data_IF_511452808104
#
_entry.id   IF_511452808104
#
_cell.length_a   1.000
_cell.length_b   1.000
_cell.length_c   1.000
_cell.angle_alpha   90.00
_cell.angle_beta   90.00
_cell.angle_gamma   90.00
#
_symmetry.space_group_name_H-M   'P 1'
#
loop_
_entity.id
_entity.type
_entity.pdbx_description
1 polymer ?
#
# COMPACT_ATOMS: atom_id res chain seq x y z
N UNK A 1 15.36 13.43 -3.57
CA UNK A 1 14.66 12.59 -4.66
C UNK A 1 13.41 12.24 -4.62
N UNK A 2 13.28 11.91 -6.23
CA UNK A 2 11.57 11.53 -6.35
C UNK A 2 11.68 10.45 -7.01
N UNK A 3 10.18 10.00 -6.87
CA UNK A 3 10.19 8.91 -7.62
C UNK A 3 8.33 9.21 -8.24
N UNK A 4 8.37 8.98 -9.61
CA UNK A 4 6.96 8.54 -9.78
C UNK A 4 5.61 8.23 -9.22
N UNK A 5 4.51 8.17 -9.39
CA UNK A 5 3.80 6.99 -8.65
C UNK A 5 3.63 5.95 -9.46
N UNK A 6 4.40 5.85 -10.50
CA UNK A 6 3.81 4.71 -11.54
C UNK A 6 4.97 3.78 -11.51
N UNK A 7 6.26 4.21 -10.68
CA UNK A 7 7.42 3.63 -10.62
C UNK A 7 7.06 2.83 -9.01
N UNK A 8 6.44 3.20 -8.23
CA UNK A 8 5.83 2.75 -7.06
C UNK A 8 4.68 1.65 -6.66
N UNK A 9 3.54 1.83 -8.16
CA UNK A 9 2.87 1.15 -8.74
C UNK A 9 3.25 -0.61 -8.67
N UNK A 10 2.36 -1.58 -8.24
CA UNK A 10 3.32 -2.82 -8.79
C UNK A 10 4.11 -3.19 -7.72
N UNK A 11 5.05 -2.27 -6.63
CA UNK A 11 5.91 -2.89 -5.81
C UNK A 11 5.57 -3.91 -4.88
N UNK A 12 5.92 -4.94 -3.84
CA UNK A 12 5.74 -5.13 -3.11
C UNK A 12 5.72 -4.05 -1.91
N UNK A 13 4.94 -4.58 -0.74
CA UNK A 13 4.83 -3.85 0.07
C UNK A 13 4.40 -4.52 1.32
N UNK A 14 5.51 -4.53 2.29
CA UNK A 14 5.91 -5.43 3.49
C UNK A 14 5.92 -4.82 4.40
N UNK A 15 4.82 -5.44 5.30
CA UNK A 15 4.30 -4.93 6.64
C UNK A 15 5.86 -5.09 8.13
N UNK A 16 6.36 -4.14 7.83
CA UNK A 16 7.80 -4.31 9.19
C UNK A 16 7.23 -4.93 10.75
N UNK A 17 5.95 -4.98 11.01
CA UNK A 17 5.60 -5.43 12.51
C UNK A 17 5.33 -7.23 11.89
N UNK A 18 4.93 -7.53 11.33
CA UNK A 18 5.12 -8.87 11.24
C UNK A 18 5.72 -9.78 10.46
N UNK A 19 6.82 -9.01 9.41
CA UNK A 19 7.52 -9.12 8.21
C UNK A 19 6.80 -9.82 7.22
N UNK A 20 5.68 -9.62 6.74
CA UNK A 20 4.98 -10.72 5.86
C UNK A 20 4.78 -9.27 4.39
N UNK A 21 4.56 -9.91 3.80
CA UNK A 21 4.12 -8.98 2.44
C UNK A 21 2.68 -9.34 2.71
N UNK A 22 1.95 -7.84 2.40
CA UNK A 22 0.03 -7.87 2.48
C UNK A 22 -0.10 -7.68 1.02
N UNK A 23 1.01 -7.41 -0.09
CA UNK A 23 0.43 -7.20 -1.02
C UNK A 23 1.11 -6.41 -2.24
N UNK A 24 0.21 -5.90 -2.64
CA UNK A 24 1.22 -4.92 -4.30
C UNK A 24 1.01 -3.34 -4.33
N UNK A 25 1.34 -1.96 -3.98
CA UNK A 25 0.75 -1.00 -4.37
C UNK A 25 0.08 -0.91 -5.77
N UNK A 26 -1.09 -0.90 -5.46
CA UNK A 26 -2.09 -0.58 -6.88
C UNK A 26 -2.61 0.95 -6.78
N UNK A 27 -2.64 1.94 -5.55
CA UNK A 27 -3.45 3.04 -5.97
C UNK A 27 -3.09 4.22 -4.62
N UNK A 28 -3.14 5.27 -4.89
CA UNK A 28 -2.65 6.25 -3.93
C UNK A 28 -3.67 7.41 -3.96
N UNK A 29 -4.33 7.42 -2.35
CA UNK A 29 -4.77 8.56 -2.02
C UNK A 29 -4.70 9.76 -2.23
N UNK A 30 -4.86 10.94 -2.73
CA UNK A 30 -3.96 12.45 -2.67
C UNK A 30 -5.20 13.75 -1.85
N UNK A 31 -4.98 13.94 -1.42
CA UNK A 31 -5.52 15.34 -0.37
C UNK A 31 -5.58 16.39 -1.58
N UNK A 32 -6.81 16.55 -2.28
CA UNK A 32 -6.83 17.75 -3.13
C UNK A 32 -6.21 18.96 -3.10
N UNK A 33 -6.85 19.09 -1.62
CA UNK A 33 -7.30 20.58 -1.25
C UNK A 33 -5.80 21.16 -0.98
N UNK A 34 -4.95 19.81 -0.37
CA UNK A 34 -3.58 19.89 0.33
C UNK A 34 -2.29 19.79 -0.68
N UNK A 35 -3.13 19.27 -1.83
CA UNK A 35 -1.92 18.64 -2.79
C UNK A 35 -1.05 17.80 -2.25
N UNK A 36 -1.13 16.49 -1.20
CA UNK A 36 0.27 15.52 -0.86
C UNK A 36 -0.71 14.51 -0.55
N UNK A 37 -0.10 13.45 -0.89
CA UNK A 37 -0.19 12.15 -0.79
C UNK A 37 -1.34 11.58 0.80
N UNK A 38 -1.93 10.75 1.17
CA UNK A 38 -2.68 10.65 1.89
C UNK A 38 -2.36 9.69 2.38
N UNK A 39 -2.65 8.42 1.85
CA UNK A 39 -2.47 7.04 1.55
C UNK A 39 -1.97 5.82 0.88
N UNK A 40 -1.56 4.96 1.35
CA UNK A 40 -1.10 3.87 -0.17
C UNK A 40 -2.42 2.98 -0.32
N UNK A 41 -2.86 1.96 -1.32
CA UNK A 41 -3.85 1.65 -1.31
C UNK A 41 -3.47 0.05 -1.96
N UNK A 42 -3.36 -0.67 -1.06
CA UNK A 42 -3.35 -2.24 -1.23
C UNK A 42 -4.50 -3.35 -1.26
N UNK A 43 -4.82 -3.62 -2.60
CA UNK A 43 -5.75 -4.32 -3.07
C UNK A 43 -5.63 -5.73 -1.96
N UNK A 44 -6.93 -6.11 -1.25
CA UNK A 44 -7.07 -6.97 -0.43
C UNK A 44 -6.80 -8.30 -1.77
N UNK A 45 -6.68 -9.62 -1.15
CA UNK A 45 -6.44 -10.48 -2.52
C UNK A 45 -7.92 -11.10 -2.76
N UNK A 46 -7.96 -11.59 -4.36
CA UNK A 46 -9.20 -11.62 -4.75
C UNK A 46 -9.57 -12.95 -4.36
N UNK A 47 -10.87 -12.50 -4.32
CA UNK A 47 -11.62 -14.04 -3.81
C UNK A 47 -11.55 -15.30 -5.02
N UNK A 48 -11.06 -16.09 -4.52
CA UNK A 48 -11.03 -17.26 -5.69
C UNK A 48 -12.58 -17.50 -6.32
N UNK A 49 -11.96 -17.36 -7.42
CA UNK A 49 -13.24 -17.21 -9.03
C UNK A 49 -13.64 -16.14 -8.31
N UNK A 50 -13.63 -15.10 -7.67
CA UNK A 50 -14.39 -14.11 -7.36
C UNK A 50 -16.16 -14.28 -7.01
N UNK A 51 -16.33 -15.56 -6.61
CA UNK A 51 -18.05 -15.90 -6.42
C UNK A 51 -17.81 -14.85 -5.02
N UNK A 52 -17.13 -14.64 -3.95
CA UNK A 52 -17.34 -13.94 -2.79
C UNK A 52 -17.20 -12.67 -2.61
N UNK A 53 -16.74 -12.47 -3.73
CA UNK A 53 -16.84 -10.69 -3.62
C UNK A 53 -15.29 -10.63 -3.48
N UNK A 54 -14.14 -9.25 -3.52
CA UNK A 54 -13.15 -8.77 -2.63
C UNK A 54 -13.16 -8.59 -1.02
N UNK A 55 -11.82 -9.28 -0.80
CA UNK A 55 -11.64 -8.50 0.15
C UNK A 55 -11.44 -7.50 0.35
N UNK A 56 -11.11 -6.59 1.37
CA UNK A 56 -11.04 -5.62 1.63
C UNK A 56 -9.57 -5.18 1.51
N UNK A 57 -9.54 -3.79 0.60
CA UNK A 57 -8.44 -3.60 0.12
C UNK A 57 -7.66 -2.60 1.84
N UNK A 58 -6.40 -2.65 1.87
CA UNK A 58 -5.69 -2.07 2.94
C UNK A 58 -5.35 -0.83 2.24
N UNK A 59 -5.68 -0.14 3.27
CA UNK A 59 -5.62 1.62 3.32
C UNK A 59 -4.31 1.87 4.37
N UNK A 60 -3.11 2.19 3.27
CA UNK A 60 -2.35 2.33 4.71
C UNK A 60 -1.61 4.28 4.62
N UNK A 61 -2.18 4.85 5.57
CA UNK A 61 -1.93 6.19 5.91
C UNK A 61 -0.47 6.29 5.57
N UNK A 62 -0.14 7.33 4.72
CA UNK A 62 1.16 7.89 4.12
C UNK A 62 1.84 7.87 5.22
N UNK A 63 1.71 8.29 6.82
CA UNK A 63 2.81 8.12 7.80
C UNK A 63 3.33 6.96 8.56
N UNK A 64 2.68 5.94 8.07
CA UNK A 64 2.59 4.34 8.07
C UNK A 64 3.97 3.90 7.09
N UNK A 65 4.09 4.78 6.50
CA UNK A 65 5.10 3.96 5.62
C UNK A 65 6.23 4.67 5.95
N UNK A 66 7.88 3.44 5.97
CA UNK A 66 8.66 3.71 6.87
C UNK A 66 9.64 3.65 5.59
N UNK A 67 9.51 3.52 4.80
CA UNK A 67 10.54 3.65 3.44
C UNK A 67 10.07 3.16 1.76
N UNK A 68 10.54 3.78 1.29
CA UNK A 68 10.25 2.91 -0.04
C UNK A 68 11.36 2.90 -0.47
N UNK A 69 11.75 1.19 -0.87
CA UNK A 69 12.83 0.90 -1.75
C UNK A 69 12.79 1.13 -3.14
N UNK A 70 13.68 -0.04 -4.01
CA UNK A 70 13.34 -0.21 -5.20
C UNK A 70 12.76 -0.67 -5.44
N UNK A 71 12.42 -1.46 -4.85
CA UNK A 71 11.62 -3.10 -5.16
C UNK A 71 10.29 -3.60 -4.21
N UNK A 72 10.49 -2.79 -3.34
CA UNK A 72 9.51 -2.77 -1.86
C UNK A 72 8.83 -1.30 -1.59
N UNK A 73 8.20 -1.67 -0.38
CA UNK A 73 7.91 -0.67 -0.27
C UNK A 73 7.23 -0.70 1.56
N UNK A 74 8.04 -0.49 2.52
CA UNK A 74 8.21 -1.39 4.02
C UNK A 74 7.37 -0.12 4.83
N UNK A 75 6.15 -0.66 5.42
CA UNK A 75 5.33 -0.03 6.11
C UNK A 75 5.21 -1.00 7.59
N UNK A 76 4.61 -0.04 8.49
CA UNK A 76 4.57 -0.41 9.76
C UNK A 76 2.80 -0.07 10.42
N UNK A 77 2.41 -1.41 10.01
CA UNK A 77 1.26 -1.52 10.52
C UNK A 77 0.88 -2.35 11.88
N UNK A 78 1.42 -1.68 12.96
CA UNK A 78 0.98 -2.31 14.28
C UNK A 78 0.07 -2.28 14.62
N UNK A 79 -0.97 -3.13 14.96
CA UNK A 79 -2.33 -3.49 15.37
C UNK A 79 -1.97 -3.02 16.97
N UNK A 80 -3.13 -2.24 17.69
CA UNK A 80 -3.11 -2.25 19.10
C UNK A 80 -2.62 -1.13 19.68
#
# INVERSE_FOLDING_TARGET
MAAKISELRARDVINLADGRRIGRAADFELDLEEGRLVSLIVPGPLRFLGLLGRERDYVVPWERIVRIGVDVILVDLKEG
#
